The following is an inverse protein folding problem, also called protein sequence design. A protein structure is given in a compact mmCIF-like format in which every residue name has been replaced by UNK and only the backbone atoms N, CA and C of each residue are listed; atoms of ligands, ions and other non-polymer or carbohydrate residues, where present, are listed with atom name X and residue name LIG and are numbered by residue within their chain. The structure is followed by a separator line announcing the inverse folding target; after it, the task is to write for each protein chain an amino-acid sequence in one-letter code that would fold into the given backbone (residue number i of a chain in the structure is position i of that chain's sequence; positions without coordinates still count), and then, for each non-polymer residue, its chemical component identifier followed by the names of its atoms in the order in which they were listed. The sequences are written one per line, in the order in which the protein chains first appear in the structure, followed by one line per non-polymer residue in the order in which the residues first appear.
data_IF_006668074503
#
_entry.id   IF_006668074503
#
_cell.length_a   1.000
_cell.length_b   1.000
_cell.length_c   1.000
_cell.angle_alpha   90.00
_cell.angle_beta   90.00
_cell.angle_gamma   90.00
#
_symmetry.space_group_name_H-M   'P 1'
#
loop_
_entity.id
_entity.type
_entity.pdbx_description
1 polymer ?
#
# COMPACT_ATOMS: atom_id res chain seq x y z
N UNK A 1 4.31 3.68 13.22
CA UNK A 1 3.79 2.52 11.98
C UNK A 1 2.99 2.96 10.99
N UNK A 2 3.48 2.24 9.63
CA UNK A 2 2.84 2.33 8.24
C UNK A 2 2.33 1.11 7.66
N UNK A 3 1.19 1.78 6.70
CA UNK A 3 0.93 0.24 5.89
C UNK A 3 1.90 0.98 4.98
N UNK A 4 1.94 -0.85 3.88
CA UNK A 4 2.75 -1.08 2.27
C UNK A 4 1.72 -0.49 1.42
N UNK A 5 2.37 0.43 0.31
CA UNK A 5 1.01 0.40 -0.67
C UNK A 5 2.26 0.37 -1.82
N UNK A 6 1.66 -0.76 -3.28
CA UNK A 6 2.09 -0.22 -4.37
C UNK A 6 1.05 0.56 -4.94
N UNK A 7 1.95 1.40 -6.46
CA UNK A 7 0.90 1.82 -7.49
C UNK A 7 1.32 0.49 -8.34
N UNK A 8 0.48 0.36 -9.46
CA UNK A 8 0.59 -0.29 -10.96
C UNK A 8 -0.65 0.34 -11.76
N UNK A 9 -0.72 0.79 -12.52
CA UNK A 9 -1.08 1.04 -13.72
C UNK A 9 -2.31 2.27 -13.38
N UNK A 10 -1.42 3.39 -12.64
CA UNK A 10 -2.30 3.86 -12.03
C UNK A 10 -3.42 3.64 -10.66
N UNK A 11 -3.60 2.32 -10.27
CA UNK A 11 -4.46 1.75 -9.30
C UNK A 11 -3.13 1.73 -8.24
N UNK A 12 -3.76 2.20 -7.36
CA UNK A 12 -2.89 1.81 -5.92
C UNK A 12 -2.93 0.19 -5.09
N UNK A 13 -2.54 -0.64 -5.11
CA UNK A 13 -2.76 -1.67 -4.01
C UNK A 13 -2.74 -1.87 -2.52
N UNK A 14 -3.11 -2.48 -1.61
CA UNK A 14 -2.89 -2.51 -0.64
C UNK A 14 -3.03 -4.41 0.22
N UNK A 15 -1.94 -4.66 1.33
CA UNK A 15 -2.43 -6.25 0.68
C UNK A 15 -3.49 -6.09 2.43
N UNK A 16 -4.29 -7.37 2.02
CA UNK A 16 -5.73 -7.40 2.91
C UNK A 16 -5.23 -7.82 4.42
N UNK A 17 -6.47 -7.57 5.74
CA UNK A 17 -5.74 -7.16 6.69
C UNK A 17 -5.56 -9.14 7.42
N UNK A 18 -5.72 -9.84 6.06
CA UNK A 18 -5.66 -11.53 6.70
C UNK A 18 -3.99 -11.54 6.28
N UNK A 19 -3.26 -10.88 6.35
CA UNK A 19 -1.83 -11.04 5.72
C UNK A 19 -1.14 -10.30 7.16
N UNK A 20 -2.04 -10.61 8.30
CA UNK A 20 -1.23 -9.93 9.52
C UNK A 20 -0.48 -8.63 10.38
N UNK A 21 -1.82 -7.43 9.48
CA UNK A 21 -1.35 -6.09 9.47
C UNK A 21 -1.85 -5.53 10.00
N UNK A 22 -1.46 -4.15 10.50
CA UNK A 22 -2.68 -3.44 11.31
C UNK A 22 -3.24 -3.00 10.21
N UNK A 23 -4.83 -2.48 10.94
CA UNK A 23 -6.00 -1.67 10.09
C UNK A 23 -5.73 -0.27 10.38
N UNK A 24 -4.97 0.27 9.64
CA UNK A 24 -4.38 1.58 9.77
C UNK A 24 -5.48 2.73 9.25
N UNK A 25 -5.72 3.94 9.75
CA UNK A 25 -6.46 4.74 9.15
C UNK A 25 -6.97 4.93 7.73
N UNK A 26 -5.40 5.75 7.15
CA UNK A 26 -5.27 5.85 5.58
C UNK A 26 -5.48 5.14 4.84
N UNK A 27 -4.93 3.71 5.33
CA UNK A 27 -5.56 2.40 4.26
C UNK A 27 -6.86 2.35 4.32
N UNK A 28 -7.65 2.16 5.35
CA UNK A 28 -9.35 2.44 5.05
C UNK A 28 -9.85 3.53 4.40
N UNK A 29 -9.31 4.67 4.70
CA UNK A 29 -9.73 5.88 3.95
C UNK A 29 -9.41 5.73 2.57
N UNK A 30 -8.48 5.20 1.86
CA UNK A 30 -8.11 4.56 0.40
C UNK A 30 -9.01 3.54 -0.08
N UNK A 31 -8.87 2.99 0.75
CA UNK A 31 -9.74 1.92 0.26
C UNK A 31 -11.95 2.03 -0.11
N UNK A 32 -12.46 2.72 1.06
CA UNK A 32 -13.65 3.09 1.24
C UNK A 32 -13.73 4.47 0.19
N UNK A 33 -12.44 5.10 -0.35
CA UNK A 33 -13.14 5.88 -1.23
C UNK A 33 -12.74 5.49 -2.76
N UNK A 34 -12.35 3.48 -2.64
CA UNK A 34 -12.20 3.35 -4.02
C UNK A 34 -10.88 3.81 -4.75
N UNK A 35 -10.12 4.24 -3.90
CA UNK A 35 -8.49 4.81 -4.69
C UNK A 35 -7.63 3.73 -4.08
N UNK A 36 -7.72 2.74 -3.28
CA UNK A 36 -7.13 1.66 -3.30
C UNK A 36 -7.62 0.29 -3.61
N UNK A 37 -6.99 -1.03 -4.20
CA UNK A 37 -8.01 -1.99 -4.11
C UNK A 37 -6.46 -3.23 -2.84
N UNK A 38 -7.32 -4.30 -2.40
CA UNK A 38 -7.10 -5.19 -1.80
C UNK A 38 -6.81 -6.16 -2.46
N UNK A 39 -5.14 -6.38 -2.30
CA UNK A 39 -4.81 -7.33 -3.43
C UNK A 39 -3.02 -7.89 -2.36
N UNK A 40 -3.17 -9.28 -2.26
CA UNK A 40 -2.17 -10.08 -1.61
C UNK A 40 -0.86 -9.58 -2.34
N UNK A 41 0.10 -8.70 -1.74
CA UNK A 41 1.38 -8.38 -2.49
C UNK A 41 2.40 -9.34 -2.40
N UNK A 42 3.33 -10.13 -3.56
CA UNK A 42 4.22 -10.29 -3.47
C UNK A 42 5.58 -9.98 -3.59
N UNK A 43 6.54 -10.26 -3.31
CA UNK A 43 7.92 -9.21 -3.78
C UNK A 43 8.01 -9.17 -4.98
N UNK A 44 7.90 -9.67 -5.92
CA UNK A 44 7.47 -10.03 -7.65
C UNK A 44 6.94 -8.72 -8.12
N UNK A 45 5.76 -8.70 -7.47
CA UNK A 45 4.67 -7.02 -7.47
C UNK A 45 5.38 -6.29 -6.87
N UNK A 46 6.17 -6.21 -5.78
CA UNK A 46 6.77 -4.88 -5.74
C UNK A 46 7.87 -4.45 -6.24
N UNK A 47 8.86 -5.45 -7.13
CA UNK A 47 9.94 -5.26 -7.89
C UNK A 47 9.22 -4.71 -9.21
N UNK A 48 7.76 -4.98 -9.75
CA UNK A 48 7.24 -4.67 -10.74
C UNK A 48 6.65 -3.64 -10.61
N UNK A 49 6.07 -2.39 -9.43
CA UNK A 49 5.37 -1.67 -8.98
C UNK A 49 6.16 -0.49 -9.83
N UNK A 50 5.52 0.28 -10.49
CA UNK A 50 5.67 1.90 -10.62
C UNK A 50 6.35 2.59 -9.73
N UNK A 51 5.97 2.59 -8.64
CA UNK A 51 5.93 3.23 -7.40
C UNK A 51 5.83 2.49 -6.12
N UNK A 52 6.69 2.49 -5.15
CA UNK A 52 6.34 1.81 -3.62
C UNK A 52 5.89 3.02 -3.14
N UNK A 53 4.82 3.00 -1.73
CA UNK A 53 4.59 4.04 -0.54
C UNK A 53 4.77 3.25 0.83
N UNK A 54 4.99 4.00 1.59
CA UNK A 54 4.81 3.85 2.92
C UNK A 54 3.99 4.29 3.73
N UNK A 55 2.93 4.43 4.11
CA UNK A 55 2.00 5.19 4.69
C UNK A 55 1.08 5.26 5.80
N UNK A 56 0.58 6.44 6.66
CA UNK A 56 0.07 6.61 7.70
C UNK A 56 -0.84 7.62 8.02
N UNK A 57 -2.15 8.01 8.71
CA UNK A 57 -2.50 8.64 8.75
C UNK A 57 -1.96 10.31 9.11
N UNK A 58 -0.82 10.54 9.31
CA UNK A 58 -0.15 11.38 9.90
C UNK A 58 1.05 11.98 8.88
N UNK A 59 1.66 11.02 8.03
CA UNK A 59 2.07 11.40 6.70
C UNK A 59 1.67 11.51 5.34
N UNK A 60 0.44 10.97 5.31
CA UNK A 60 -0.26 10.21 4.13
C UNK A 60 0.79 9.34 3.65
N UNK A 61 1.22 9.09 2.16
CA UNK A 61 1.28 8.59 1.72
C UNK A 61 2.79 8.99 1.32
N UNK A 62 3.72 8.25 1.47
CA UNK A 62 5.42 8.73 1.49
C UNK A 62 5.73 7.66 -0.17
N UNK A 63 6.59 8.19 -0.61
CA UNK A 63 7.08 7.37 -1.41
C UNK A 63 8.73 6.90 -0.95
N UNK A 64 8.79 5.36 -0.93
CA UNK A 64 9.38 4.47 -0.13
C UNK A 64 10.51 3.93 -1.77
N UNK A 65 11.37 3.53 -1.19
CA UNK A 65 12.77 3.26 -2.15
C UNK A 65 13.13 1.64 -1.84
N UNK A 66 12.71 0.36 -2.01
CA UNK A 66 12.96 -0.38 -1.23
C UNK A 66 14.19 -0.57 -1.58
N UNK A 67 15.14 -1.20 -0.67
CA UNK A 67 16.43 -1.76 -0.55
C UNK A 67 16.33 -3.55 -1.07
N UNK A 68 16.56 -3.94 -2.23
CA UNK A 68 16.58 -5.33 -2.54
C UNK A 68 17.92 -5.37 -3.20
#
# INVERSE_FOLDING_TARGET
MSNVFIEKDGQLFAPPLACGLLPGVLRERLLKSGKCIEKVLTLRDVRGADAVYCGNSVWGLVRAHPAF
#
